data_IF_613315149744
#
_entry.id   IF_613315149744
#
_cell.length_a   1.000
_cell.length_b   1.000
_cell.length_c   1.000
_cell.angle_alpha   90.00
_cell.angle_beta   90.00
_cell.angle_gamma   90.00
#
_symmetry.space_group_name_H-M   'P 1'
#
loop_
_entity.id
_entity.type
_entity.pdbx_description
1 polymer ?
#
# COMPACT_ATOMS: atom_id res chain seq x y z
N UNK A 1 17.21 2.45 -7.78
CA UNK A 1 15.79 2.21 -7.01
C UNK A 1 16.21 0.63 -6.55
N UNK A 2 16.52 -0.12 -6.86
CA UNK A 2 16.31 -1.76 -5.78
C UNK A 2 17.61 -1.34 -4.32
N UNK A 3 18.79 -0.35 -4.58
CA UNK A 3 19.28 -0.28 -3.32
C UNK A 3 18.68 0.11 -2.30
N UNK A 4 17.59 0.85 -2.73
CA UNK A 4 16.61 1.65 -1.22
C UNK A 4 15.59 0.76 -0.60
N UNK A 5 15.29 -0.21 -1.41
CA UNK A 5 14.76 -1.15 -0.79
C UNK A 5 14.89 -2.89 -0.15
N UNK A 6 16.38 -3.26 -1.03
CA UNK A 6 17.02 -4.63 -0.77
C UNK A 6 18.02 -3.62 -0.13
N UNK A 7 18.36 -4.72 0.67
CA UNK A 7 20.01 -4.82 1.19
C UNK A 7 20.54 -6.41 1.21
N UNK A 8 22.05 -6.50 1.14
CA UNK A 8 22.14 -7.82 0.90
C UNK A 8 22.86 -8.46 2.51
N UNK A 9 22.80 -9.10 3.04
CA UNK A 9 22.94 -10.00 4.40
C UNK A 9 23.91 -11.21 3.95
N UNK A 10 24.80 -11.49 4.84
CA UNK A 10 25.71 -13.01 4.77
C UNK A 10 24.50 -13.58 5.15
N UNK A 11 24.66 -14.51 5.68
CA UNK A 11 23.74 -15.70 6.22
C UNK A 11 24.31 -17.30 6.25
N UNK A 12 24.10 -18.17 7.53
CA UNK A 12 24.95 -19.10 7.06
C UNK A 12 23.28 -20.35 6.44
N UNK A 13 23.60 -20.81 5.22
CA UNK A 13 22.67 -21.95 4.45
C UNK A 13 23.06 -23.22 5.51
N UNK A 14 21.24 -23.75 5.49
CA UNK A 14 21.01 -24.89 6.52
C UNK A 14 20.68 -26.04 5.78
N UNK A 15 21.26 -26.74 4.63
CA UNK A 15 20.81 -27.94 4.26
C UNK A 15 21.73 -29.46 4.27
N UNK A 16 21.24 -29.95 4.75
CA UNK A 16 22.30 -30.96 5.19
C UNK A 16 24.00 -30.99 5.54
N UNK A 17 24.00 -29.88 5.81
CA UNK A 17 25.36 -29.24 6.09
C UNK A 17 25.13 -27.30 6.57
N UNK A 18 26.07 -26.70 6.86
CA UNK A 18 26.29 -25.65 7.03
C UNK A 18 27.23 -24.90 6.20
N UNK A 19 26.66 -23.90 5.48
CA UNK A 19 27.61 -22.92 4.35
C UNK A 19 27.19 -21.42 4.69
N UNK A 20 28.41 -20.68 4.21
CA UNK A 20 28.10 -18.95 4.54
C UNK A 20 27.90 -19.09 2.64
N UNK A 21 26.54 -18.11 3.01
CA UNK A 21 26.08 -17.47 1.69
C UNK A 21 25.68 -16.09 2.20
N UNK A 22 25.10 -15.16 0.62
CA UNK A 22 24.70 -14.21 1.12
C UNK A 22 23.50 -13.52 -0.04
N UNK A 23 22.17 -13.23 0.93
CA UNK A 23 21.42 -12.82 -0.54
C UNK A 23 20.67 -11.65 -0.10
N UNK A 24 19.80 -10.97 -0.91
CA UNK A 24 19.60 -9.36 -1.02
C UNK A 24 17.81 -9.94 -0.59
N UNK A 25 17.60 -9.54 1.09
CA UNK A 25 16.39 -8.61 1.57
C UNK A 25 15.69 -7.68 1.05
N UNK A 26 14.13 -7.86 1.59
CA UNK A 26 13.76 -6.42 1.79
C UNK A 26 14.22 -5.39 3.19
N UNK A 27 14.40 -4.07 2.72
CA UNK A 27 14.36 -3.44 3.38
C UNK A 27 13.27 -2.94 4.33
N UNK A 28 12.93 -3.19 5.29
CA UNK A 28 11.79 -2.46 6.02
C UNK A 28 12.18 -1.06 6.82
N UNK A 29 11.38 -0.31 6.26
CA UNK A 29 11.51 1.23 6.46
C UNK A 29 10.68 1.17 7.44
N UNK A 30 11.32 2.37 9.34
CA UNK A 30 10.11 3.19 9.69
C UNK A 30 9.35 4.09 9.40
N UNK A 31 8.14 4.75 8.89
CA UNK A 31 7.90 5.64 8.24
C UNK A 31 6.95 6.53 9.12
N UNK A 32 7.81 7.42 10.22
CA UNK A 32 6.97 8.35 10.75
C UNK A 32 6.29 9.16 10.64
N UNK A 33 4.87 9.19 11.38
CA UNK A 33 3.75 10.51 10.75
C UNK A 33 3.75 11.40 11.58
N UNK A 34 3.42 12.57 11.43
CA UNK A 34 2.93 13.46 12.02
C UNK A 34 1.94 14.37 11.31
N UNK A 35 1.13 14.95 12.09
CA UNK A 35 -0.55 15.48 11.23
C UNK A 35 -0.40 16.61 12.53
N UNK A 36 -0.42 18.02 12.11
CA UNK A 36 -0.39 18.88 12.00
C UNK A 36 0.52 19.22 13.71
N UNK A 37 2.17 19.12 13.17
CA UNK A 37 3.08 19.41 13.85
C UNK A 37 2.82 18.15 15.41
N UNK A 38 2.51 17.07 15.19
CA UNK A 38 2.39 15.92 16.41
C UNK A 38 2.01 15.02 15.74
N UNK A 39 2.94 13.92 16.47
CA UNK A 39 2.71 12.23 16.13
C UNK A 39 1.78 11.54 15.98
N UNK A 40 1.30 11.16 14.91
CA UNK A 40 0.40 10.51 15.07
C UNK A 40 0.77 8.87 14.80
N UNK A 41 1.30 7.97 14.01
CA UNK A 41 1.70 7.20 14.13
C UNK A 41 3.02 6.88 13.57
N UNK A 42 3.21 5.14 13.71
CA UNK A 42 4.92 5.12 13.27
C UNK A 42 4.71 3.65 12.46
N UNK A 43 4.62 3.02 10.91
CA UNK A 43 4.65 2.42 10.27
C UNK A 43 5.79 1.69 9.80
N UNK A 44 5.77 0.46 9.93
CA UNK A 44 6.85 -0.25 9.13
C UNK A 44 6.58 -0.45 7.70
N UNK A 45 7.06 0.28 6.84
CA UNK A 45 6.51 0.10 5.18
C UNK A 45 8.01 -0.33 4.55
N UNK A 46 7.50 -0.82 2.88
CA UNK A 46 8.75 -0.94 1.70
C UNK A 46 8.60 0.68 1.36
N UNK A 47 9.96 0.94 1.11
CA UNK A 47 10.20 2.51 0.89
C UNK A 47 9.93 3.44 -0.52
N UNK A 48 8.73 2.95 -1.04
CA UNK A 48 8.04 3.22 -2.23
C UNK A 48 7.03 3.61 -2.14
N UNK A 49 6.25 4.30 -2.77
CA UNK A 49 5.03 5.04 -2.68
C UNK A 49 4.25 5.68 -1.36
N UNK A 50 5.82 6.29 -0.40
CA UNK A 50 5.34 6.38 0.61
C UNK A 50 4.42 7.48 0.71
N UNK A 51 3.76 8.46 0.00
CA UNK A 51 3.21 9.92 -0.10
C UNK A 51 1.82 8.99 -0.45
N UNK A 52 1.36 8.05 -1.49
CA UNK A 52 0.47 7.29 -1.32
C UNK A 52 0.22 6.48 -0.08
N UNK A 53 0.94 5.89 0.41
CA UNK A 53 0.87 4.85 1.60
C UNK A 53 0.18 5.99 2.44
N UNK A 54 0.85 7.14 3.10
CA UNK A 54 0.58 7.97 3.86
C UNK A 54 -1.08 8.41 3.59
N UNK A 55 -1.24 8.78 2.28
CA UNK A 55 -2.99 9.31 2.11
C UNK A 55 -4.32 8.06 2.62
N UNK A 56 -3.59 7.08 1.82
CA UNK A 56 -4.39 5.69 1.93
C UNK A 56 -4.42 5.13 3.03
N UNK A 57 -3.29 5.05 4.15
CA UNK A 57 -3.50 4.92 5.78
C UNK A 57 -4.57 5.63 6.40
N UNK A 58 -4.54 7.15 6.34
CA UNK A 58 -5.65 8.14 6.62
C UNK A 58 -6.55 7.96 6.05
N UNK A 59 -6.81 7.61 4.88
CA UNK A 59 -8.13 7.57 4.61
C UNK A 59 -8.79 5.95 5.00
N UNK A 60 -8.06 5.31 5.13
CA UNK A 60 -8.29 3.94 5.72
C UNK A 60 -8.96 3.90 7.30
N UNK A 61 -8.06 4.59 8.12
CA UNK A 61 -8.76 5.08 9.23
C UNK A 61 -9.36 6.33 10.00
N UNK A 62 -10.21 7.02 8.35
CA UNK A 62 -11.16 7.41 8.80
C UNK A 62 -10.58 9.03 9.22
N UNK A 63 -8.91 9.25 9.14
CA UNK A 63 -8.95 10.69 9.30
C UNK A 63 -8.72 11.58 8.42
N UNK A 64 -8.92 11.45 6.91
CA UNK A 64 -9.39 12.21 5.96
C UNK A 64 -10.53 11.02 5.04
N UNK A 65 -11.38 12.03 4.21
CA UNK A 65 -12.78 11.38 3.19
C UNK A 65 -12.09 11.48 2.00
N UNK A 66 -11.02 12.41 1.76
CA UNK A 66 -10.78 12.67 0.11
C UNK A 66 -9.02 13.09 0.05
N UNK A 67 -8.42 13.57 -0.90
CA UNK A 67 -7.42 14.16 -1.04
C UNK A 67 -7.21 15.26 -0.59
N UNK A 68 -8.53 16.15 -1.01
CA UNK A 68 -8.36 17.49 -0.63
C UNK A 68 -8.54 17.85 0.70
N UNK A 69 -8.42 16.65 1.77
CA UNK A 69 -8.64 17.52 3.06
C UNK A 69 -7.18 17.21 3.83
N UNK A 70 -6.24 17.03 2.90
CA UNK A 70 -4.91 17.09 3.35
C UNK A 70 -4.14 18.29 2.67
N UNK A 71 -3.92 19.92 3.39
CA UNK A 71 -3.43 21.05 2.33
C UNK A 71 -2.30 20.28 2.10
N UNK A 72 -1.23 19.47 2.97
CA UNK A 72 -0.11 19.73 2.33
C UNK A 72 0.85 18.46 2.99
N UNK A 73 1.85 17.58 1.91
CA UNK A 73 2.16 16.31 2.59
C UNK A 73 4.01 16.49 2.27
N UNK A 74 4.72 16.01 3.10
CA UNK A 74 5.89 16.37 2.84
C UNK A 74 6.43 15.11 3.47
N UNK A 75 7.60 14.15 2.60
CA UNK A 75 7.94 13.32 2.75
C UNK A 75 9.39 13.59 3.15
N UNK A 76 10.58 13.65 3.96
CA UNK A 76 11.37 13.88 4.41
C UNK A 76 12.28 12.75 5.18
N UNK A 77 13.45 12.14 5.18
CA UNK A 77 14.23 11.39 6.43
C UNK A 77 13.12 10.41 7.15
N UNK A 78 12.51 9.34 6.32
CA UNK A 78 11.11 8.32 7.46
C UNK A 78 10.43 9.73 8.02
N UNK A 79 10.23 10.29 7.59
CA UNK A 79 8.75 11.39 8.39
C UNK A 79 8.06 11.81 7.30
N UNK A 80 6.68 11.30 7.49
CA UNK A 80 5.48 12.31 6.52
C UNK A 80 5.00 13.20 7.39
N UNK A 81 5.38 14.59 6.84
CA UNK A 81 4.65 15.48 7.86
C UNK A 81 3.34 16.10 6.84
N UNK A 82 2.17 15.80 7.60
CA UNK A 82 0.45 15.93 7.20
C UNK A 82 0.26 17.29 7.64
N UNK A 83 0.15 18.27 6.59
CA UNK A 83 -1.08 19.47 7.67
C UNK A 83 -2.46 19.43 6.82
N UNK A 84 -3.27 19.15 7.64
CA UNK A 84 -4.77 19.05 7.18
C UNK A 84 -5.58 20.33 6.79
N UNK A 85 -6.49 20.10 6.18
CA UNK A 85 -7.23 21.40 5.54
C UNK A 85 -8.24 21.67 6.54
N UNK A 86 -8.75 23.09 7.33
CA UNK A 86 -9.53 23.19 8.35
C UNK A 86 -10.80 22.37 7.48
N UNK A 87 -11.52 21.14 8.14
CA UNK A 87 -12.67 20.57 8.02
C UNK A 87 -13.21 20.08 9.34
N UNK A 88 -14.48 19.54 9.09
CA UNK A 88 -15.42 19.17 10.36
C UNK A 88 -14.72 17.56 10.73
N UNK A 89 -14.14 17.60 12.24
CA UNK A 89 -13.00 16.58 12.70
C UNK A 89 -14.45 15.43 12.58
N UNK A 90 -15.21 15.24 12.51
CA UNK A 90 -16.33 13.93 12.57
C UNK A 90 -15.76 12.99 12.04
N UNK A 91 -15.42 11.97 12.26
CA UNK A 91 -15.32 10.49 11.68
C UNK A 91 -16.31 9.98 10.68
N UNK A 92 -15.99 9.72 9.86
CA UNK A 92 -17.10 9.08 8.54
C UNK A 92 -17.90 8.18 9.17
N UNK A 93 -18.66 8.09 8.84
CA UNK A 93 -19.91 7.16 9.13
C UNK A 93 -19.54 6.16 7.90
N UNK A 94 -19.06 4.61 8.30
CA UNK A 94 -18.97 3.65 7.61
C UNK A 94 -20.32 3.39 6.98
N UNK A 95 -20.66 4.19 5.76
CA UNK A 95 -21.99 3.62 4.46
C UNK A 95 -21.93 2.34 4.08
N UNK A 96 -22.76 1.65 3.66
CA UNK A 96 -22.76 1.13 2.78
C UNK A 96 -22.30 1.65 1.42
N UNK A 97 -21.22 0.92 0.60
CA UNK A 97 -21.26 1.07 -0.95
C UNK A 97 -22.51 0.99 -2.00
N UNK A 98 -23.00 1.53 -2.28
CA UNK A 98 -24.02 1.21 -3.47
C UNK A 98 -22.77 1.23 -5.24
N UNK A 99 -23.22 0.04 -5.68
CA UNK A 99 -21.85 -0.11 -6.62
C UNK A 99 -23.00 -1.22 -7.87
N UNK A 100 -22.74 -0.54 -8.86
CA UNK A 100 -23.43 -1.15 -10.46
C UNK A 100 -22.35 -2.22 -11.11
N UNK A 101 -20.65 -2.31 -10.92
CA UNK A 101 -20.02 -2.76 -11.15
C UNK A 101 -20.43 -4.27 -11.78
N UNK A 102 -20.25 -4.67 -12.53
CA UNK A 102 -20.14 -6.45 -12.99
C UNK A 102 -18.76 -6.57 -13.85
N UNK A 103 -18.19 -7.54 -13.05
CA UNK A 103 -16.79 -8.30 -13.75
C UNK A 103 -17.10 -9.57 -14.49
N UNK A 104 -16.39 -10.18 -14.94
CA UNK A 104 -16.42 -11.30 -15.33
C UNK A 104 -15.63 -11.99 -14.90
N UNK A 105 -15.67 -13.38 -15.09
CA UNK A 105 -14.73 -14.68 -14.54
C UNK A 105 -13.33 -14.23 -14.86
N UNK A 106 -13.31 -14.11 -15.96
CA UNK A 106 -11.69 -13.60 -16.55
C UNK A 106 -11.17 -12.40 -16.35
N UNK A 107 -11.85 -11.65 -16.25
CA UNK A 107 -11.70 -10.60 -15.50
C UNK A 107 -10.93 -10.59 -13.71
N UNK A 108 -11.69 -11.43 -12.82
CA UNK A 108 -10.90 -11.81 -11.50
C UNK A 108 -9.64 -12.24 -11.93
N UNK A 109 -9.41 -13.68 -13.15
CA UNK A 109 -8.18 -14.01 -13.23
C UNK A 109 -7.37 -12.90 -13.53
N UNK A 110 -7.19 -12.38 -14.40
CA UNK A 110 -6.67 -11.23 -14.90
C UNK A 110 -5.74 -10.05 -13.90
N UNK A 111 -7.18 -9.98 -13.08
CA UNK A 111 -6.22 -8.80 -12.58
C UNK A 111 -5.54 -9.88 -11.13
N UNK A 112 -5.75 -11.11 -10.72
CA UNK A 112 -4.78 -11.58 -10.06
C UNK A 112 -3.27 -12.14 -10.28
N UNK A 113 -3.76 -11.89 -11.89
CA UNK A 113 -2.54 -12.80 -12.48
C UNK A 113 -1.48 -11.58 -12.84
N UNK A 114 -2.23 -10.36 -12.75
CA UNK A 114 -1.46 -8.67 -12.68
C UNK A 114 -0.90 -8.83 -11.72
N UNK A 115 -1.74 -8.73 -10.57
CA UNK A 115 -0.75 -8.76 -9.23
C UNK A 115 0.64 -9.88 -8.43
N UNK A 116 0.77 -10.73 -9.36
CA UNK A 116 1.34 -11.78 -9.24
C UNK A 116 3.07 -11.54 -9.82
N UNK A 117 3.55 -10.16 -10.75
CA UNK A 117 4.15 -10.23 -11.37
C UNK A 117 4.97 -9.49 -10.81
N UNK A 118 5.12 -9.60 -9.57
CA UNK A 118 5.54 -8.47 -8.29
C UNK A 118 7.34 -8.32 -8.72
N UNK A 119 8.05 -7.92 -9.03
CA UNK A 119 9.85 -8.42 -9.22
C UNK A 119 10.30 -8.16 -7.50
N UNK A 120 9.77 -7.81 -6.90
CA UNK A 120 10.76 -7.75 -5.24
C UNK A 120 9.82 -8.94 -4.42
N UNK A 121 8.71 -9.66 -4.85
CA UNK A 121 8.42 -10.55 -4.69
C UNK A 121 8.99 -11.99 -5.45
N UNK A 122 9.42 -11.63 -6.51
CA UNK A 122 10.00 -12.72 -7.68
C UNK A 122 11.52 -13.03 -7.07
N UNK A 123 11.89 -12.01 -6.30
CA UNK A 123 13.53 -11.53 -5.81
C UNK A 123 14.07 -12.37 -4.29
N UNK A 124 12.82 -11.97 -3.80
CA UNK A 124 12.83 -12.08 -1.92
C UNK A 124 11.50 -12.91 -1.24
N UNK A 125 10.65 -12.98 -2.05
CA UNK A 125 9.41 -13.77 -1.65
C UNK A 125 8.91 -13.09 -0.52
N UNK A 126 9.00 -11.94 -0.18
CA UNK A 126 9.27 -11.18 1.47
C UNK A 126 7.85 -10.11 1.15
N UNK A 127 7.30 -9.37 -0.30
CA UNK A 127 5.97 -8.58 0.07
C UNK A 127 4.95 -9.18 -0.61
N UNK A 128 3.77 -8.82 -0.32
CA UNK A 128 2.56 -8.54 -0.78
C UNK A 128 2.51 -7.54 -1.73
N UNK A 129 1.57 -8.07 -2.88
CA UNK A 129 1.12 -7.08 -3.97
C UNK A 129 -0.29 -6.54 -3.78
N UNK A 130 -0.79 -5.65 -3.72
CA UNK A 130 -2.32 -5.47 -4.16
C UNK A 130 -2.31 -4.09 -5.32
N UNK A 131 -3.64 -4.54 -5.82
CA UNK A 131 -4.26 -3.73 -7.07
C UNK A 131 -5.49 -3.21 -6.92
N UNK A 132 -5.30 -2.34 -8.06
CA UNK A 132 -6.70 -1.58 -8.29
C UNK A 132 -7.24 -1.67 -9.45
N UNK A 133 -8.38 -1.72 -9.90
CA UNK A 133 -8.43 -2.17 -11.14
C UNK A 133 -9.61 -1.45 -11.76
N UNK A 134 -9.73 -0.21 -12.69
CA UNK A 134 -11.34 0.39 -13.45
C UNK A 134 -11.62 -1.13 -13.79
N UNK A 135 -13.19 -1.03 -13.82
CA UNK A 135 -14.15 -1.65 -14.56
C UNK A 135 -13.81 -3.11 -14.36
N UNK A 136 -12.63 -3.86 -13.22
CA UNK A 136 -12.14 -4.92 -13.19
C UNK A 136 -10.62 -5.30 -14.12
N UNK A 137 -10.76 -4.25 -15.29
CA UNK A 137 -9.84 -4.79 -16.35
C UNK A 137 -8.04 -3.53 -16.49
N UNK A 138 -8.83 -2.77 -15.90
CA UNK A 138 -7.66 -1.21 -16.01
C UNK A 138 -7.19 -1.27 -14.61
N UNK A 139 -5.65 -1.61 -14.72
CA UNK A 139 -4.77 -1.29 -13.74
C UNK A 139 -4.63 0.42 -13.30
N UNK A 140 -5.02 0.79 -12.44
CA UNK A 140 -5.09 1.83 -12.04
C UNK A 140 -3.39 2.29 -11.04
N UNK A 141 -3.50 1.43 -10.45
CA UNK A 141 -1.97 1.09 -9.86
C UNK A 141 -2.28 -0.57 -9.04
N UNK A 142 -0.71 -1.07 -9.14
CA UNK A 142 -0.28 -2.05 -8.70
C UNK A 142 0.94 -1.34 -7.30
N UNK A 143 0.98 -2.34 -6.01
CA UNK A 143 1.82 -1.59 -5.25
C UNK A 143 2.24 -2.88 -4.71
N UNK A 144 3.58 -2.85 -3.85
CA UNK A 144 4.30 -3.84 -2.91
C UNK A 144 4.24 -3.52 -1.28
N UNK A 145 4.45 -4.34 -0.77
CA UNK A 145 4.96 -3.78 0.68
C UNK A 145 5.11 -4.94 1.59
N UNK A 146 5.82 -5.06 2.44
CA UNK A 146 5.78 -6.05 3.45
C UNK A 146 4.73 -6.56 4.30
N UNK A 147 3.51 -5.43 4.10
CA UNK A 147 2.35 -5.37 5.06
C UNK A 147 1.33 -5.34 3.85
N UNK A 148 0.79 -6.58 3.94
CA UNK A 148 -0.76 -6.50 2.93
C UNK A 148 -1.62 -5.38 3.16
N UNK A 149 -1.88 -5.25 4.43
CA UNK A 149 -2.41 -3.30 5.05
C UNK A 149 -2.29 -2.17 3.72
N UNK A 150 -0.38 -2.53 4.08
CA UNK A 150 0.24 -1.20 3.57
C UNK A 150 0.23 -1.28 2.07
N UNK A 151 0.19 -2.36 1.52
CA UNK A 151 -0.03 -2.68 -0.08
C UNK A 151 -1.23 -1.79 -0.62
N UNK A 152 -2.34 -2.44 -0.14
CA UNK A 152 -3.50 -1.46 -0.13
C UNK A 152 -3.80 -0.27 0.11
N UNK A 153 -3.22 0.05 1.14
CA UNK A 153 -3.10 1.77 1.49
C UNK A 153 -2.68 2.48 0.12
N UNK A 154 -1.28 1.80 -0.19
CA UNK A 154 -0.96 2.49 -1.59
C UNK A 154 -0.97 2.51 -2.48
N UNK A 155 -2.27 1.57 -3.03
CA UNK A 155 -3.43 1.41 -4.19
C UNK A 155 -4.41 2.57 -3.65
N UNK A 156 -4.54 2.65 -2.59
CA UNK A 156 -6.12 3.51 -2.13
C UNK A 156 -5.41 4.64 -2.49
N UNK A 157 -4.51 4.99 -1.74
CA UNK A 157 -4.13 6.67 -1.54
C UNK A 157 -3.56 7.36 -3.26
N UNK A 158 -2.56 6.26 -4.04
CA UNK A 158 -2.86 6.33 -5.37
C UNK A 158 -4.01 6.80 -6.21
N UNK A 159 -4.75 5.77 -5.78
CA UNK A 159 -6.79 6.24 -6.27
C UNK A 159 -7.16 7.40 -5.90
N UNK A 160 -7.04 7.64 -4.84
CA UNK A 160 -7.51 9.42 -4.51
C UNK A 160 -6.65 10.11 -4.74
N UNK A 161 -5.99 10.46 -5.52
CA UNK A 161 -4.66 11.64 -5.86
C UNK A 161 -5.02 11.59 -7.27
N UNK A 162 -5.51 10.43 -7.70
CA UNK A 162 -6.15 10.51 -8.97
C UNK A 162 -7.84 10.87 -9.19
N UNK A 163 -8.36 11.10 -8.30
CA UNK A 163 -9.69 11.17 -8.14
C UNK A 163 -10.63 9.68 -8.91
N UNK A 164 -10.03 8.44 -8.63
CA UNK A 164 -10.66 7.45 -9.04
C UNK A 164 -11.97 6.86 -8.16
N UNK A 165 -12.95 6.54 -9.20
CA UNK A 165 -14.41 5.78 -8.52
C UNK A 165 -14.04 4.78 -8.13
N UNK A 166 -14.23 4.62 -6.74
CA UNK A 166 -13.96 3.19 -5.77
C UNK A 166 -14.92 2.38 -5.91
N UNK A 167 -16.26 3.03 -6.19
CA UNK A 167 -17.75 2.33 -6.70
C UNK A 167 -17.43 1.43 -8.73
N UNK A 168 -16.62 1.83 -8.84
CA UNK A 168 -16.08 1.38 -10.20
C UNK A 168 -14.98 0.80 -10.75
N UNK A 169 -14.42 -0.11 -9.08
CA UNK A 169 -13.18 -0.86 -9.06
C UNK A 169 -13.13 -2.04 -8.33
N UNK A 170 -12.11 -2.98 -8.94
CA UNK A 170 -12.27 -4.18 -8.05
C UNK A 170 -10.65 -4.91 -7.50
N UNK A 171 -10.58 -4.74 -6.41
CA UNK A 171 -9.66 -4.77 -5.72
C UNK A 171 -8.76 -6.14 -5.69
N UNK A 172 -7.38 -6.41 -6.28
CA UNK A 172 -7.11 -7.75 -5.90
C UNK A 172 -5.85 -8.07 -4.67
N UNK A 173 -5.42 -8.50 -4.10
CA UNK A 173 -4.37 -8.87 -2.91
C UNK A 173 -4.00 -10.21 -3.06
N UNK A 174 -2.90 -10.55 -2.72
CA UNK A 174 -2.17 -11.32 -2.32
C UNK A 174 -2.60 -11.75 -1.09
N UNK A 175 -3.03 -10.74 -0.21
CA UNK A 175 -2.77 -10.34 1.82
C UNK A 175 -4.27 -12.18 2.31
N UNK A 176 -4.31 -12.69 3.08
CA UNK A 176 -5.78 -12.64 3.63
C UNK A 176 -6.53 -11.43 3.69
N UNK A 177 -7.90 -11.90 3.80
CA UNK A 177 -8.74 -11.31 3.74
C UNK A 177 -9.73 -10.95 5.39
N UNK A 178 -9.49 -10.91 6.53
CA UNK A 178 -10.13 -10.30 7.88
C UNK A 178 -10.66 -9.04 7.41
N UNK A 179 -11.43 -8.87 8.76
CA UNK A 179 -12.57 -7.81 8.88
C UNK A 179 -12.24 -6.38 8.29
N UNK A 180 -10.66 -6.42 8.72
CA UNK A 180 -9.99 -5.11 8.40
C UNK A 180 -9.14 -4.47 7.16
N UNK A 181 -9.05 -5.75 6.15
CA UNK A 181 -8.92 -5.47 4.88
C UNK A 181 -9.84 -4.71 4.14
#
# INVERSE_FOLDING_TARGET
MTNKILKKVELTRVDGGCTVAAERIVKETALSIHIDGRHYATAMILATLEKEYVIGHLYAQGVIRRAADIKSITIKSNTAEVTLAATDNKKPDVTAVTSDLKVLKEDVFDCVRAILKSPVFSETEAVHSAGLFLHGREPVCIAEDLGRHNALDKVIGYSLLHDVDFRQTLAASTGRQPSEM
#
